data_IF_159576771824
#
_entry.id   IF_159576771824
#
_cell.length_a   1.000
_cell.length_b   1.000
_cell.length_c   1.000
_cell.angle_alpha   90.00
_cell.angle_beta   90.00
_cell.angle_gamma   90.00
#
_symmetry.space_group_name_H-M   'P 1'
#
loop_
_entity.id
_entity.type
_entity.pdbx_description
1 polymer ?
#
# COMPACT_ATOMS: atom_id res chain seq x y z
N UNK A 1 5.08 2.89 15.78
CA UNK A 1 4.12 1.93 15.32
C UNK A 1 3.48 2.65 14.52
N UNK A 2 3.78 2.33 13.23
CA UNK A 2 3.02 2.99 11.84
C UNK A 2 1.60 2.82 11.94
N UNK A 3 0.82 3.47 12.50
CA UNK A 3 -0.67 3.32 12.66
C UNK A 3 -1.09 4.52 11.21
N UNK A 4 -1.53 3.23 10.43
CA UNK A 4 -2.49 3.56 8.85
C UNK A 4 -3.65 4.25 9.25
N UNK A 5 -3.88 5.44 10.62
CA UNK A 5 -4.75 5.97 10.30
C UNK A 5 -5.45 6.77 9.99
N UNK A 6 -5.08 7.09 8.15
CA UNK A 6 -4.82 7.96 7.37
C UNK A 6 -6.12 8.42 6.92
N UNK A 7 -6.63 9.52 7.48
CA UNK A 7 -7.65 10.29 7.31
C UNK A 7 -7.09 10.84 6.25
N UNK A 8 -8.11 10.56 5.28
CA UNK A 8 -7.85 11.12 4.04
C UNK A 8 -9.34 11.08 3.25
N UNK A 9 -9.20 11.86 1.68
CA UNK A 9 -10.23 11.58 0.96
C UNK A 9 -10.23 10.14 0.13
N UNK A 10 -11.37 9.51 0.22
CA UNK A 10 -11.23 8.05 -0.54
C UNK A 10 -11.11 8.34 -1.82
N UNK A 11 -10.52 6.90 -2.65
CA UNK A 11 -9.59 7.14 -3.68
C UNK A 11 -10.82 7.02 -4.78
N UNK A 12 -10.58 7.83 -5.64
CA UNK A 12 -11.83 7.82 -6.78
C UNK A 12 -10.96 6.17 -7.69
N UNK A 13 -10.13 5.73 -7.66
CA UNK A 13 -9.70 4.63 -8.37
C UNK A 13 -9.21 3.52 -7.72
N UNK A 14 -10.28 3.07 -7.25
CA UNK A 14 -9.35 1.24 -6.40
C UNK A 14 -9.20 0.74 -7.16
N UNK A 15 -9.58 0.22 -8.48
CA UNK A 15 -8.81 -1.05 -8.99
C UNK A 15 -6.82 -0.30 -9.33
N UNK A 16 -6.92 0.92 -9.41
CA UNK A 16 -5.36 1.13 -9.54
C UNK A 16 -4.51 0.91 -8.53
N UNK A 17 -4.90 1.03 -7.28
CA UNK A 17 -4.52 1.02 -5.89
C UNK A 17 -4.41 -0.71 -5.81
N UNK A 18 -5.27 -1.38 -5.94
CA UNK A 18 -5.19 -3.19 -5.64
C UNK A 18 -4.60 -3.56 -6.75
N UNK A 19 -4.41 -3.34 -7.88
CA UNK A 19 -3.27 -3.73 -9.09
C UNK A 19 -1.94 -3.11 -8.16
N UNK A 20 -1.03 -2.13 -7.57
CA UNK A 20 -0.28 -1.81 -7.03
C UNK A 20 0.25 -2.71 -5.45
N UNK A 21 -0.79 -2.37 -4.94
CA UNK A 21 -0.70 -3.92 -3.61
C UNK A 21 -0.19 -5.14 -3.89
N UNK A 22 -1.39 -5.71 -4.93
CA UNK A 22 -0.92 -7.07 -5.85
C UNK A 22 0.75 -7.27 -6.38
N UNK A 23 1.12 -6.58 -7.07
CA UNK A 23 2.00 -6.21 -6.98
C UNK A 23 3.16 -6.22 -5.76
N UNK A 24 3.31 -5.38 -4.60
CA UNK A 24 3.95 -5.40 -3.75
C UNK A 24 3.49 -6.66 -2.90
N UNK A 25 2.63 -7.44 -2.79
CA UNK A 25 2.34 -8.91 -2.09
C UNK A 25 3.62 -10.05 -2.96
N UNK A 26 3.27 -9.89 -4.21
CA UNK A 26 4.23 -10.94 -5.08
C UNK A 26 6.07 -10.48 -4.88
N UNK A 27 6.02 -9.38 -4.52
CA UNK A 27 7.62 -8.44 -4.48
C UNK A 27 8.17 -8.90 -2.62
N UNK A 28 7.34 -9.13 -1.68
CA UNK A 28 7.21 -9.72 -0.42
C UNK A 28 8.14 -11.12 -0.13
N UNK A 29 7.96 -11.78 -1.53
CA UNK A 29 8.31 -12.84 -1.72
C UNK A 29 9.74 -13.16 -1.45
N UNK A 30 10.65 -12.23 -2.37
CA UNK A 30 12.07 -11.84 -3.30
C UNK A 30 12.42 -10.62 -1.79
N UNK A 31 11.44 -9.77 -1.41
CA UNK A 31 11.95 -8.75 -0.17
C UNK A 31 11.16 -8.38 0.91
N UNK A 32 11.29 -9.54 1.76
CA UNK A 32 10.82 -9.48 2.91
C UNK A 32 11.05 -8.62 3.71
N UNK A 33 11.98 -7.39 3.34
CA UNK A 33 12.04 -6.02 4.22
C UNK A 33 10.84 -4.84 4.27
N UNK A 34 10.10 -5.37 3.26
CA UNK A 34 8.85 -4.09 2.83
C UNK A 34 7.33 -4.92 2.99
N UNK A 35 7.44 -6.70 3.89
CA UNK A 35 6.47 -7.33 4.33
C UNK A 35 5.90 -6.13 5.11
N UNK A 36 5.99 -5.65 6.08
CA UNK A 36 4.86 -5.43 7.18
C UNK A 36 4.37 -3.88 6.53
N UNK A 37 5.25 -3.36 5.91
CA UNK A 37 4.26 -2.35 5.31
C UNK A 37 3.54 -3.01 4.36
N UNK A 38 3.44 -3.55 3.54
CA UNK A 38 2.99 -4.07 2.69
C UNK A 38 1.43 -4.68 3.53
N UNK A 39 1.60 -5.66 4.24
CA UNK A 39 0.52 -6.15 4.67
C UNK A 39 -0.26 -5.36 5.73
N UNK A 40 0.01 -3.74 6.22
CA UNK A 40 -1.04 -3.04 6.49
C UNK A 40 -1.85 -2.10 5.31
N UNK A 41 -1.05 -1.54 4.54
CA UNK A 41 -1.90 -1.10 2.99
C UNK A 41 -3.30 -2.21 2.34
N UNK A 42 -2.23 -3.29 2.46
CA UNK A 42 -3.58 -4.64 2.10
C UNK A 42 -4.63 -4.88 2.95
N UNK A 43 -4.57 -4.22 3.85
CA UNK A 43 -6.05 -4.28 4.53
C UNK A 43 -6.86 -3.14 4.34
N UNK A 44 -6.41 -2.07 3.77
CA UNK A 44 -7.53 -1.08 2.92
C UNK A 44 -7.64 -1.10 1.55
N UNK A 45 -7.94 -2.43 0.89
CA UNK A 45 -8.05 -2.70 -0.50
C UNK A 45 -9.77 -2.46 -0.61
N UNK A 46 -10.34 -2.24 -0.26
CA UNK A 46 -11.80 -2.24 -0.56
C UNK A 46 -12.33 -0.71 -0.16
N UNK A 47 -11.60 -0.21 0.73
CA UNK A 47 -11.67 1.51 0.44
C UNK A 47 -10.74 2.23 0.68
N UNK A 48 -9.98 1.83 -0.40
CA UNK A 48 -8.55 3.11 0.01
C UNK A 48 -8.67 4.44 -0.27
N UNK A 49 -7.48 5.25 0.59
CA UNK A 49 -7.51 6.86 0.58
C UNK A 49 -6.49 7.27 0.14
N UNK A 50 -6.21 8.61 -0.28
CA UNK A 50 -5.34 9.29 -1.10
C UNK A 50 -4.08 8.98 -0.34
N UNK A 51 -4.21 8.89 0.85
CA UNK A 51 -3.11 8.78 1.87
C UNK A 51 -2.09 7.27 2.05
N UNK A 52 -3.45 6.58 2.12
CA UNK A 52 -2.54 4.92 1.46
C UNK A 52 -2.08 5.11 0.75
N UNK A 53 -2.17 5.56 -0.61
CA UNK A 53 -1.78 5.51 -2.11
C UNK A 53 -0.41 5.81 -2.17
N UNK A 54 -0.63 7.47 -1.16
CA UNK A 54 0.77 7.65 -0.56
C UNK A 54 1.99 6.73 0.05
N UNK A 55 1.65 5.95 0.64
CA UNK A 55 2.30 5.12 1.40
C UNK A 55 2.80 4.06 0.38
N UNK A 56 2.11 3.76 -0.54
CA UNK A 56 2.34 2.47 -1.38
C UNK A 56 3.56 3.40 -2.20
N UNK A 57 3.23 4.38 -2.83
CA UNK A 57 4.22 5.54 -3.38
C UNK A 57 5.68 5.29 -2.93
N UNK A 58 5.39 5.57 -1.34
CA UNK A 58 6.99 5.48 -0.63
C UNK A 58 7.80 4.04 -0.49
N UNK A 59 6.82 2.96 -0.43
CA UNK A 59 7.31 1.67 -0.51
C UNK A 59 7.75 1.63 -1.99
N UNK A 60 7.04 1.70 -3.05
CA UNK A 60 7.79 1.94 -4.42
C UNK A 60 9.22 2.59 -4.50
N UNK A 61 8.81 3.72 -3.99
CA UNK A 61 10.42 4.67 -3.71
C UNK A 61 11.46 3.87 -3.18
N UNK A 62 11.13 3.21 -1.80
CA UNK A 62 12.36 2.46 -1.25
C UNK A 62 12.90 1.18 -1.70
N UNK A 63 12.07 0.72 -2.83
CA UNK A 63 11.95 -0.75 -4.19
C UNK A 63 13.47 -0.08 -4.94
N UNK A 64 13.43 1.16 -5.47
CA UNK A 64 14.20 2.18 -6.53
C UNK A 64 15.56 1.45 -6.15
#
# INVERSE_FOLDING_TARGET
KLKLDLEGEPLSNISYYQRLVGKLIYLTITRPDITYAVSLVSQFMHAPTEAHLNVVKRILRYLK
#
